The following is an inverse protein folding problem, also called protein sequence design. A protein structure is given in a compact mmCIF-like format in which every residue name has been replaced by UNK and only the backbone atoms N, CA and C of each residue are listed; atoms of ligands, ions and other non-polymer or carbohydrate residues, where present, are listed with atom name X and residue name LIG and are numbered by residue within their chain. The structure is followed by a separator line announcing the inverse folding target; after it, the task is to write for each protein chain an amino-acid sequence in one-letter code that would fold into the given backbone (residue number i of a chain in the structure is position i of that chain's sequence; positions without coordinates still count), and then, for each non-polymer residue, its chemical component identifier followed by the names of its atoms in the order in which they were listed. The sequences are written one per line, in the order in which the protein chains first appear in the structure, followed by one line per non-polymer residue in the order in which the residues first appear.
data_IF_642223496992
#
_entry.id   IF_642223496992
#
_cell.length_a   1.000
_cell.length_b   1.000
_cell.length_c   1.000
_cell.angle_alpha   90.00
_cell.angle_beta   90.00
_cell.angle_gamma   90.00
#
_symmetry.space_group_name_H-M   'P 1'
#
loop_
_entity.id
_entity.type
_entity.pdbx_description
1 polymer ?
#
# COMPACT_ATOMS: atom_id res chain seq x y z
N UNK A 1 -56.43 -45.50 14.10
CA UNK A 1 -56.76 -44.85 12.62
C UNK A 1 -57.23 -43.33 13.06
N UNK A 2 -57.10 -42.53 12.55
CA UNK A 2 -56.44 -41.09 12.42
C UNK A 2 -55.29 -40.82 12.87
N UNK A 3 -54.71 -40.33 11.22
CA UNK A 3 -53.31 -39.60 11.18
C UNK A 3 -53.63 -37.88 11.66
N UNK A 4 -52.85 -37.24 12.73
CA UNK A 4 -52.46 -36.04 12.78
C UNK A 4 -51.13 -35.51 12.37
N UNK A 5 -50.65 -35.06 11.43
CA UNK A 5 -49.39 -34.64 10.90
C UNK A 5 -49.22 -33.48 11.99
N UNK A 6 -47.82 -32.75 12.60
CA UNK A 6 -47.79 -31.53 13.16
C UNK A 6 -47.27 -30.76 11.85
N UNK A 7 -47.89 -29.87 11.99
CA UNK A 7 -47.27 -28.29 11.26
C UNK A 7 -46.69 -27.76 11.90
N UNK A 8 -44.76 -27.02 10.90
CA UNK A 8 -44.22 -26.44 10.81
C UNK A 8 -44.50 -25.06 11.02
N UNK A 9 -44.01 -24.74 11.82
CA UNK A 9 -44.93 -23.20 12.70
C UNK A 9 -43.45 -22.63 12.43
N UNK A 10 -42.85 -22.14 11.44
CA UNK A 10 -41.71 -21.50 11.44
C UNK A 10 -41.48 -19.55 12.01
N UNK A 11 -41.00 -19.75 13.13
CA UNK A 11 -40.96 -18.57 13.98
C UNK A 11 -39.79 -17.88 13.22
N UNK A 12 -40.34 -16.93 12.74
CA UNK A 12 -40.00 -15.70 12.32
C UNK A 12 -39.69 -14.97 14.08
N UNK A 13 -38.69 -14.78 14.04
CA UNK A 13 -37.83 -13.90 15.18
C UNK A 13 -37.94 -12.60 14.90
N UNK A 14 -39.04 -11.85 14.80
CA UNK A 14 -38.98 -10.52 14.96
C UNK A 14 -38.36 -9.87 16.24
N UNK A 15 -36.97 -9.13 15.68
CA UNK A 15 -36.49 -8.05 17.27
C UNK A 15 -37.53 -7.39 17.44
N UNK A 16 -38.52 -7.34 18.90
CA UNK A 16 -38.86 -6.38 19.24
C UNK A 16 -38.21 -5.80 20.02
N UNK A 17 -38.01 -4.39 19.30
CA UNK A 17 -36.89 -3.69 20.20
C UNK A 17 -38.26 -2.51 21.13
N UNK A 18 -37.98 -2.86 22.21
CA UNK A 18 -38.62 -2.29 23.35
C UNK A 18 -38.77 -0.81 23.43
N UNK A 19 -39.79 -0.38 23.55
CA UNK A 19 -39.93 1.38 23.37
C UNK A 19 -39.25 2.11 24.25
N UNK A 20 -38.54 1.41 25.75
CA UNK A 20 -37.87 2.37 26.29
C UNK A 20 -36.64 2.06 26.16
N UNK A 21 -36.10 1.88 24.74
CA UNK A 21 -34.62 1.98 24.53
C UNK A 21 -34.16 3.46 23.73
N UNK A 22 -35.24 3.55 23.13
CA UNK A 22 -35.08 4.97 22.32
C UNK A 22 -34.41 5.81 22.95
N UNK A 23 -32.93 6.03 22.63
CA UNK A 23 -32.29 7.08 23.02
C UNK A 23 -33.03 8.51 22.49
N UNK A 24 -33.19 9.47 23.25
CA UNK A 24 -34.09 10.97 23.15
C UNK A 24 -32.72 11.56 21.62
N UNK A 25 -32.92 12.28 20.91
CA UNK A 25 -32.21 13.07 20.00
C UNK A 25 -31.21 13.85 21.02
N UNK A 26 -31.30 14.29 22.30
CA UNK A 26 -30.10 14.68 23.26
C UNK A 26 -29.57 14.05 23.70
N UNK A 27 -29.50 12.65 24.29
CA UNK A 27 -28.67 11.46 24.59
C UNK A 27 -27.85 10.99 23.15
N UNK A 28 -28.35 11.08 22.48
CA UNK A 28 -27.84 10.66 20.89
C UNK A 28 -26.50 12.10 20.72
N UNK A 29 -26.87 13.18 20.79
CA UNK A 29 -25.58 14.34 20.66
C UNK A 29 -25.06 14.46 21.61
N UNK A 30 -25.56 14.02 23.05
CA UNK A 30 -24.10 14.21 24.16
C UNK A 30 -23.43 12.76 24.33
N UNK A 31 -24.02 11.61 23.46
CA UNK A 31 -22.75 10.83 23.50
C UNK A 31 -22.02 10.69 21.99
N UNK A 32 -22.85 11.62 20.94
CA UNK A 32 -22.44 12.04 19.81
C UNK A 32 -20.98 12.70 20.28
N UNK A 33 -21.47 13.72 20.95
CA UNK A 33 -20.12 15.10 21.37
C UNK A 33 -19.11 14.06 22.57
N UNK A 34 -19.82 13.00 23.27
CA UNK A 34 -18.53 12.53 24.38
C UNK A 34 -17.83 11.15 23.36
N UNK A 35 -18.45 10.77 22.23
CA UNK A 35 -17.52 10.46 21.20
C UNK A 35 -16.48 11.08 20.81
N UNK A 36 -16.54 12.20 20.16
CA UNK A 36 -15.94 13.17 19.94
C UNK A 36 -14.84 14.34 20.76
N UNK A 37 -15.60 14.25 22.13
CA UNK A 37 -14.58 14.75 22.95
C UNK A 37 -13.22 13.27 23.67
N UNK A 38 -13.87 12.30 23.40
CA UNK A 38 -12.90 10.83 23.51
C UNK A 38 -12.11 10.91 22.06
N UNK A 39 -12.84 11.34 21.01
CA UNK A 39 -11.40 11.02 20.14
C UNK A 39 -10.05 11.58 20.39
N UNK A 40 -9.02 10.85 20.68
CA UNK A 40 -7.50 11.70 20.67
C UNK A 40 -7.51 12.40 19.70
N UNK A 41 -6.53 13.86 19.87
CA UNK A 41 -5.96 14.56 19.04
C UNK A 41 -5.25 13.70 17.65
N UNK A 42 -5.86 13.50 16.34
CA UNK A 42 -5.01 13.12 15.28
C UNK A 42 -3.95 12.73 14.81
N UNK A 43 -3.05 11.81 15.78
CA UNK A 43 -1.51 11.36 15.49
C UNK A 43 -1.15 11.15 14.12
N UNK A 44 0.57 12.42 14.35
CA UNK A 44 0.67 12.17 12.48
C UNK A 44 1.37 11.10 12.86
N UNK A 45 1.35 10.54 11.75
CA UNK A 45 2.08 9.05 11.43
C UNK A 45 2.71 9.33 9.96
N UNK A 46 3.85 8.25 10.03
CA UNK A 46 5.07 8.17 8.62
C UNK A 46 5.06 7.15 7.93
N UNK A 47 5.16 7.11 6.71
CA UNK A 47 5.34 5.92 6.01
C UNK A 47 6.02 5.68 4.78
N UNK A 48 7.38 5.28 4.57
CA UNK A 48 8.29 5.65 3.06
C UNK A 48 7.40 5.50 2.17
N UNK A 49 7.81 6.39 1.48
CA UNK A 49 6.80 6.28 0.24
C UNK A 49 6.80 5.17 -1.17
N UNK A 50 8.12 4.62 -0.73
CA UNK A 50 8.18 3.44 -1.86
C UNK A 50 7.24 2.46 -1.16
N UNK A 51 6.82 2.30 -0.18
CA UNK A 51 5.56 1.30 0.34
C UNK A 51 4.34 1.84 -0.21
N UNK A 52 3.90 3.32 0.09
CA UNK A 52 2.62 3.73 -0.60
C UNK A 52 3.04 3.36 -1.99
N UNK A 53 4.17 2.97 -2.68
CA UNK A 53 3.97 2.67 -4.23
C UNK A 53 3.48 1.61 -4.48
N UNK A 54 4.58 0.63 -3.69
CA UNK A 54 4.86 -0.91 -3.88
C UNK A 54 4.64 -1.44 -2.57
N UNK A 55 3.39 -2.24 -2.33
CA UNK A 55 3.18 -2.32 -1.35
C UNK A 55 3.52 -4.31 -0.87
N UNK A 56 3.66 -4.33 0.34
CA UNK A 56 3.73 -5.79 1.07
C UNK A 56 3.24 -6.78 0.42
N UNK A 57 3.65 -8.33 0.53
CA UNK A 57 2.44 -9.44 0.42
C UNK A 57 1.25 -9.08 1.59
N UNK A 58 0.44 -9.33 1.27
CA UNK A 58 -1.16 -9.54 1.50
C UNK A 58 -1.49 -10.59 2.49
N UNK A 59 -1.01 -11.45 1.86
CA UNK A 59 -0.86 -12.51 2.72
C UNK A 59 0.67 -13.39 2.60
N UNK A 60 0.68 -15.04 3.35
CA UNK A 60 1.36 -15.35 4.12
C UNK A 60 1.71 -15.74 1.91
N UNK A 61 3.10 -15.44 1.91
CA UNK A 61 3.60 -16.41 0.79
C UNK A 61 4.37 -17.67 0.80
N UNK A 62 4.19 -18.43 -0.31
CA UNK A 62 5.14 -19.92 0.23
C UNK A 62 6.80 -19.60 0.02
N UNK A 63 6.89 -18.71 -0.62
CA UNK A 63 8.60 -18.77 -1.14
C UNK A 63 9.11 -17.70 -0.21
N UNK A 64 10.81 -17.56 0.11
CA UNK A 64 11.32 -17.03 0.82
C UNK A 64 11.24 -15.79 0.00
N UNK A 65 11.45 -15.23 -1.19
CA UNK A 65 11.14 -13.83 -1.94
C UNK A 65 10.09 -13.69 -2.91
N UNK A 66 10.08 -12.31 -2.48
CA UNK A 66 8.65 -11.82 -3.24
C UNK A 66 9.10 -10.27 -3.96
N UNK A 67 8.60 -10.55 -5.02
CA UNK A 67 8.75 -9.14 -6.26
C UNK A 67 7.85 -8.74 -6.77
N UNK A 68 7.67 -6.83 -6.49
CA UNK A 68 6.52 -6.05 -7.25
C UNK A 68 7.18 -5.45 -7.84
N UNK A 69 6.47 -5.16 -9.42
CA UNK A 69 7.41 -3.83 -10.22
C UNK A 69 6.41 -3.08 -10.47
N UNK A 70 6.35 -1.72 -10.87
CA UNK A 70 5.31 -1.18 -11.53
C UNK A 70 6.48 0.31 -11.79
N UNK A 71 5.97 0.76 -12.81
CA UNK A 71 6.71 1.97 -13.49
C UNK A 71 8.03 2.20 -13.41
N UNK A 72 8.50 1.31 -13.98
CA UNK A 72 9.94 1.37 -13.52
C UNK A 72 10.78 1.40 -12.07
N UNK A 73 9.93 0.78 -11.08
CA UNK A 73 10.14 0.70 -9.79
C UNK A 73 10.13 -1.14 -9.82
N UNK A 74 11.00 -0.77 -8.78
CA UNK A 74 11.13 -2.83 -8.34
C UNK A 74 11.22 -2.62 -6.41
N UNK A 75 10.20 -3.57 -6.01
CA UNK A 75 10.39 -3.85 -4.58
C UNK A 75 10.80 -5.56 -4.33
N UNK A 76 11.71 -6.06 -4.07
CA UNK A 76 12.18 -7.49 -3.87
C UNK A 76 12.04 -7.61 -2.44
N UNK A 77 11.92 -8.63 -2.05
CA UNK A 77 12.08 -8.70 -0.40
C UNK A 77 12.12 -10.10 -0.42
N UNK A 78 13.49 -10.49 0.41
CA UNK A 78 14.02 -11.83 0.89
C UNK A 78 13.69 -12.07 2.36
N UNK A 79 13.32 -13.01 2.65
CA UNK A 79 13.36 -13.53 4.02
C UNK A 79 14.53 -13.97 4.88
N UNK A 80 14.94 -13.25 5.55
CA UNK A 80 15.86 -14.26 6.10
C UNK A 80 15.89 -14.93 7.95
N UNK A 81 16.87 -15.01 8.63
CA UNK A 81 16.93 -15.84 9.49
C UNK A 81 17.33 -14.75 10.81
N UNK A 82 16.58 -15.54 12.09
CA UNK A 82 16.88 -15.17 13.36
C UNK A 82 17.52 -15.95 14.20
N UNK A 83 18.58 -15.09 14.86
CA UNK A 83 18.98 -16.11 16.14
C UNK A 83 18.51 -16.08 17.34
N UNK A 84 17.85 -17.57 17.85
CA UNK A 84 17.39 -17.67 18.73
C UNK A 84 18.01 -18.31 20.12
N UNK A 85 19.38 -18.06 20.12
CA UNK A 85 20.36 -18.14 21.39
C UNK A 85 20.99 -19.48 21.24
N UNK A 86 20.01 -20.66 19.87
CA UNK A 86 20.87 -21.93 19.48
C UNK A 86 20.98 -22.22 18.13
N UNK A 87 19.78 -21.64 17.51
CA UNK A 87 19.80 -22.25 16.24
C UNK A 87 19.46 -20.58 15.18
N UNK A 88 19.53 -20.69 14.10
CA UNK A 88 19.22 -19.46 13.37
C UNK A 88 17.63 -20.52 12.78
N UNK A 89 16.77 -19.30 13.25
CA UNK A 89 15.45 -19.76 12.93
C UNK A 89 14.76 -19.06 11.63
N UNK A 90 14.22 -19.80 10.18
CA UNK A 90 14.10 -19.41 9.26
C UNK A 90 12.45 -18.48 9.50
N UNK A 91 12.25 -17.01 8.92
CA UNK A 91 11.27 -16.28 8.95
C UNK A 91 10.58 -16.21 7.96
N UNK A 92 9.51 -16.18 7.83
CA UNK A 92 8.28 -15.65 6.21
C UNK A 92 8.73 -14.48 6.36
N UNK A 93 8.10 -14.07 4.94
CA UNK A 93 7.99 -12.29 4.33
C UNK A 93 7.38 -11.81 5.52
N UNK A 94 7.28 -10.90 5.35
CA UNK A 94 6.52 -9.89 6.27
C UNK A 94 5.01 -9.87 5.67
N UNK A 95 4.32 -9.85 5.88
CA UNK A 95 2.66 -9.88 4.94
C UNK A 95 1.67 -9.78 6.46
N UNK A 96 0.55 -9.03 5.77
CA UNK A 96 -0.93 -8.61 6.37
C UNK A 96 -1.23 -7.11 6.72
N UNK A 97 -1.81 -7.08 6.94
CA UNK A 97 -2.13 -5.77 8.15
C UNK A 97 -1.06 -5.24 9.44
N UNK A 98 -0.59 -6.60 10.15
CA UNK A 98 0.06 -6.36 11.05
C UNK A 98 1.02 -6.01 10.55
N UNK A 99 1.90 -6.65 10.19
CA UNK A 99 3.61 -6.10 9.34
C UNK A 99 3.03 -4.91 8.40
N UNK A 100 2.89 -4.17 8.00
CA UNK A 100 1.69 -2.83 7.72
C UNK A 100 2.03 -1.45 8.87
N UNK A 101 1.06 -2.40 9.79
CA UNK A 101 1.17 -1.46 11.15
C UNK A 101 2.01 -1.05 11.62
N UNK A 102 2.66 -2.26 12.08
CA UNK A 102 4.46 -2.03 12.40
C UNK A 102 5.20 -1.21 12.09
N UNK A 103 5.63 -1.72 10.52
CA UNK A 103 6.35 -1.00 9.82
C UNK A 103 5.92 0.40 9.88
N UNK A 104 4.68 1.09 9.35
CA UNK A 104 4.29 2.43 9.75
C UNK A 104 4.20 3.54 10.89
N UNK A 105 4.43 2.49 12.31
CA UNK A 105 4.61 2.48 13.10
C UNK A 105 6.30 2.78 13.75
N UNK A 106 7.19 1.98 13.24
CA UNK A 106 8.28 2.35 13.43
C UNK A 106 9.19 3.45 12.41
N UNK A 107 8.89 3.66 11.17
CA UNK A 107 8.67 4.66 10.63
C UNK A 107 8.29 6.01 11.23
N UNK A 108 7.90 6.21 11.96
CA UNK A 108 6.87 6.84 12.88
C UNK A 108 7.42 7.68 14.06
N UNK A 109 7.55 6.60 14.76
CA UNK A 109 8.41 6.55 15.96
C UNK A 109 10.33 7.42 15.21
N UNK A 110 10.65 6.79 14.17
CA UNK A 110 11.95 7.27 13.47
C UNK A 110 11.91 8.84 13.12
N UNK A 111 11.16 9.03 12.18
CA UNK A 111 10.60 10.46 11.87
C UNK A 111 10.51 11.61 12.84
N UNK A 112 9.97 11.10 14.07
CA UNK A 112 9.06 11.56 14.96
C UNK A 112 10.90 12.14 16.03
N UNK A 113 11.22 11.08 16.37
CA UNK A 113 12.46 10.93 17.03
C UNK A 113 14.18 11.63 16.57
N UNK A 114 14.02 11.50 14.97
CA UNK A 114 14.82 11.56 14.19
C UNK A 114 15.95 11.27 14.50
N UNK A 115 15.70 9.63 15.08
CA UNK A 115 16.79 8.76 15.23
C UNK A 115 16.81 7.74 14.71
N UNK A 116 17.65 6.47 14.12
CA UNK A 116 17.60 5.49 13.76
C UNK A 116 17.63 4.49 14.69
N UNK A 117 17.92 5.33 16.09
CA UNK A 117 17.96 4.25 17.17
C UNK A 117 16.47 4.39 18.16
N UNK A 118 15.58 3.47 18.16
CA UNK A 118 14.42 3.82 18.82
C UNK A 118 13.94 2.79 20.01
N UNK A 119 13.64 3.49 20.78
CA UNK A 119 12.96 3.10 22.03
C UNK A 119 11.17 2.79 21.80
N UNK A 120 11.10 1.68 21.57
CA UNK A 120 9.68 0.89 21.46
C UNK A 120 8.85 0.66 22.61
N UNK A 121 7.53 0.54 22.30
CA UNK A 121 6.58 0.65 23.58
C UNK A 121 7.18 -0.63 24.98
N UNK A 122 7.01 -0.54 26.11
CA UNK A 122 7.74 -1.20 27.19
C UNK A 122 7.23 -2.45 27.30
N UNK A 123 5.69 -3.17 25.80
CA UNK A 123 6.20 -4.26 26.22
C UNK A 123 5.16 -4.55 24.62
N UNK A 124 4.85 -5.91 24.01
CA UNK A 124 4.33 -6.09 22.80
C UNK A 124 2.35 -5.43 23.09
N UNK A 125 2.12 -5.74 24.14
CA UNK A 125 0.75 -5.48 24.20
C UNK A 125 0.69 -4.41 24.53
N UNK A 126 1.45 -3.23 24.91
CA UNK A 126 1.24 -1.75 24.62
C UNK A 126 1.76 -1.05 22.91
N UNK A 127 2.65 -2.15 22.09
CA UNK A 127 3.15 -1.96 20.79
C UNK A 127 1.73 -1.74 20.52
N UNK A 128 0.98 -3.58 20.37
CA UNK A 128 0.04 -3.90 19.40
C UNK A 128 -1.58 -2.82 20.01
N UNK A 129 -1.57 -2.53 21.21
CA UNK A 129 -2.66 -1.38 21.64
C UNK A 129 -2.04 0.48 20.59
N UNK A 130 -0.78 0.37 20.65
CA UNK A 130 -0.49 1.58 20.08
C UNK A 130 -0.70 1.97 18.74
N UNK A 131 -0.69 0.48 17.97
CA UNK A 131 -0.96 0.56 16.53
C UNK A 131 -2.43 0.20 16.24
N UNK A 132 -3.30 0.11 17.22
CA UNK A 132 -4.56 -0.66 17.30
C UNK A 132 -5.28 -1.60 17.38
N UNK A 133 -3.79 -2.45 17.55
CA UNK A 133 -4.51 -4.32 17.24
C UNK A 133 -5.14 -4.67 19.13
N UNK A 134 -5.72 -5.52 18.82
CA UNK A 134 -6.25 -6.27 19.85
C UNK A 134 -5.03 -7.32 20.11
N UNK A 135 -4.57 -7.51 21.59
CA UNK A 135 -3.98 -8.43 22.23
C UNK A 135 -4.32 -10.22 22.25
N UNK A 136 -5.26 -10.09 22.27
CA UNK A 136 -5.86 -11.52 21.90
C UNK A 136 -5.61 -12.43 21.81
N UNK A 137 -5.52 -13.28 22.34
CA UNK A 137 -4.96 -14.91 21.90
C UNK A 137 -3.88 -15.24 20.61
N UNK A 138 -4.76 -15.67 19.02
CA UNK A 138 -3.84 -15.64 18.03
C UNK A 138 -3.45 -14.30 17.58
N UNK A 139 -4.15 -13.13 17.81
CA UNK A 139 -3.54 -11.73 17.17
C UNK A 139 -2.12 -11.32 17.65
N UNK A 140 -1.53 -11.80 19.37
CA UNK A 140 -0.26 -11.65 19.57
C UNK A 140 0.81 -12.02 19.50
N UNK A 141 0.72 -13.93 18.78
CA UNK A 141 1.52 -14.53 18.22
C UNK A 141 1.70 -14.26 16.99
N UNK A 142 0.28 -14.06 15.86
CA UNK A 142 0.56 -13.14 14.58
C UNK A 142 1.61 -11.98 14.56
N UNK A 143 1.55 -11.17 15.29
CA UNK A 143 1.86 -9.54 15.49
C UNK A 143 3.44 -10.18 15.66
N UNK A 144 4.10 -10.97 17.14
CA UNK A 144 5.52 -11.53 17.18
C UNK A 144 5.83 -11.71 15.88
N UNK A 145 4.87 -13.16 15.28
CA UNK A 145 5.46 -13.39 13.84
C UNK A 145 5.55 -12.15 13.23
N UNK A 146 4.68 -11.50 12.73
CA UNK A 146 5.27 -10.38 11.71
C UNK A 146 6.47 -9.24 11.96
N UNK A 147 6.43 -8.71 13.38
CA UNK A 147 7.96 -8.19 13.78
C UNK A 147 9.15 -8.68 13.33
N UNK A 148 9.14 -10.42 13.92
CA UNK A 148 10.45 -10.70 13.74
C UNK A 148 10.44 -11.11 11.73
N UNK A 149 9.82 -11.05 11.65
CA UNK A 149 9.86 -11.09 9.63
C UNK A 149 10.23 -10.08 9.48
N UNK A 150 9.25 -8.85 9.87
CA UNK A 150 10.28 -7.66 9.32
C UNK A 150 11.45 -7.21 9.81
N UNK A 151 12.10 -7.51 10.84
CA UNK A 151 13.47 -7.68 11.68
C UNK A 151 14.62 -8.43 10.73
N UNK A 152 13.96 -9.60 10.05
CA UNK A 152 14.78 -10.38 8.95
C UNK A 152 15.21 -10.11 7.64
N UNK A 153 13.64 -9.67 7.39
CA UNK A 153 13.69 -9.04 5.99
C UNK A 153 14.71 -8.69 5.59
N UNK A 154 15.17 -8.74 4.04
CA UNK A 154 16.19 -7.88 3.18
C UNK A 154 15.22 -6.92 2.61
N UNK A 155 14.88 -5.44 2.29
CA UNK A 155 14.26 -4.88 1.53
C UNK A 155 15.26 -4.45 0.10
N UNK A 156 14.90 -4.84 -0.48
CA UNK A 156 16.20 -4.66 -2.23
C UNK A 156 15.22 -3.21 -2.93
N UNK A 157 15.48 -2.59 -3.18
CA UNK A 157 14.91 -1.45 -4.14
C UNK A 157 15.39 -1.06 -5.24
N UNK A 158 15.00 -1.53 -6.49
CA UNK A 158 14.83 -1.32 -8.19
C UNK A 158 14.25 0.24 -8.35
N UNK A 159 15.04 1.03 -9.23
CA UNK A 159 14.37 2.35 -9.90
C UNK A 159 15.10 2.27 -11.19
N UNK A 160 14.66 3.09 -11.77
CA UNK A 160 15.43 3.52 -13.60
C UNK A 160 15.39 5.48 -13.13
N UNK A 161 16.81 5.65 -13.60
CA UNK A 161 16.70 6.98 -12.87
C UNK A 161 16.30 8.13 -14.48
N UNK A 162 16.32 9.24 -14.14
CA UNK A 162 15.74 10.17 -15.06
C UNK A 162 16.91 10.02 -16.44
N UNK A 163 17.94 9.90 -16.32
CA UNK A 163 18.83 9.36 -16.91
C UNK A 163 18.97 8.17 -17.97
N UNK A 164 18.03 7.24 -17.44
CA UNK A 164 18.07 5.87 -17.88
C UNK A 164 19.24 4.71 -16.97
N UNK A 165 19.55 5.28 -16.48
CA UNK A 165 20.65 4.09 -15.67
C UNK A 165 19.75 3.81 -14.32
N UNK A 166 19.83 2.50 -14.09
CA UNK A 166 19.09 1.52 -13.40
C UNK A 166 20.29 2.39 -12.01
N UNK A 167 19.46 1.91 -11.03
CA UNK A 167 20.35 2.21 -9.59
C UNK A 167 19.55 1.02 -8.83
N UNK A 168 20.23 0.50 -7.72
CA UNK A 168 19.62 -0.43 -6.71
C UNK A 168 19.84 -0.13 -5.36
N UNK A 169 19.10 -0.25 -4.38
CA UNK A 169 19.11 -0.04 -3.21
C UNK A 169 19.18 -0.91 -2.30
N UNK A 170 20.28 -1.79 -1.66
CA UNK A 170 19.76 -3.10 -0.42
C UNK A 170 19.33 -1.89 1.32
N UNK A 171 18.38 -2.12 1.75
CA UNK A 171 18.08 -2.24 3.14
C UNK A 171 17.52 -2.88 3.66
N UNK A 172 18.32 -2.90 4.82
CA UNK A 172 17.47 -3.86 6.18
C UNK A 172 16.80 -2.82 6.87
N UNK A 173 15.40 -2.99 7.11
CA UNK A 173 15.04 -2.01 8.01
C UNK A 173 14.91 -2.30 9.53
N UNK A 174 15.39 -3.05 10.48
CA UNK A 174 16.71 -3.37 11.47
C UNK A 174 17.68 -4.15 11.49
N UNK A 175 18.31 -2.91 12.08
CA UNK A 175 19.92 -3.57 11.71
C UNK A 175 20.78 -4.69 13.09
N UNK A 176 19.55 -4.20 14.15
CA UNK A 176 20.18 -4.67 15.60
C UNK A 176 18.57 -4.81 15.97
N UNK A 177 18.26 -5.73 16.51
CA UNK A 177 17.51 -6.01 17.20
C UNK A 177 17.11 -7.38 18.09
N UNK A 178 16.92 -7.40 19.20
CA UNK A 178 16.89 -8.62 20.20
C UNK A 178 15.41 -9.24 19.59
N UNK A 179 15.66 -10.74 19.41
CA UNK A 179 14.65 -11.37 18.80
C UNK A 179 13.95 -11.54 20.13
N UNK A 180 12.63 -11.69 19.87
CA UNK A 180 12.03 -12.55 20.88
C UNK A 180 12.11 -13.51 21.19
N UNK A 181 13.13 -14.70 21.88
CA UNK A 181 13.20 -15.81 22.17
C UNK A 181 11.77 -16.51 22.23
N UNK A 182 11.20 -17.63 21.29
CA UNK A 182 9.97 -18.52 21.60
C UNK A 182 10.15 -18.68 22.79
N UNK A 183 8.88 -18.47 23.13
CA UNK A 183 8.12 -18.92 24.79
C UNK A 183 9.07 -20.47 24.72
N UNK A 184 10.06 -20.72 25.79
CA UNK A 184 10.38 -22.00 25.90
C UNK A 184 9.39 -22.73 27.20
N UNK A 185 9.27 -23.46 26.30
CA UNK A 185 8.36 -24.69 27.34
C UNK A 185 8.10 -24.68 28.78
N UNK A 186 9.48 -24.03 29.39
CA UNK A 186 8.69 -24.04 30.84
C UNK A 186 8.06 -22.16 31.09
N UNK A 187 7.64 -21.84 30.07
CA UNK A 187 6.19 -20.39 30.34
C UNK A 187 7.10 -19.31 30.98
N UNK A 188 8.11 -19.28 30.45
CA UNK A 188 8.61 -17.68 31.30
C UNK A 188 8.30 -17.02 29.88
N UNK A 189 8.11 -15.65 30.40
CA UNK A 189 7.21 -14.29 29.12
C UNK A 189 8.29 -13.89 28.77
N UNK A 190 8.33 -14.30 27.30
CA UNK A 190 9.48 -14.18 26.64
C UNK A 190 9.71 -12.21 26.70
N UNK A 191 10.91 -11.81 26.94
CA UNK A 191 11.73 -10.76 26.84
C UNK A 191 11.21 -10.32 25.83
N UNK A 192 10.49 -8.57 25.91
CA UNK A 192 10.01 -7.48 24.73
C UNK A 192 11.51 -6.94 24.96
N UNK A 193 12.15 -7.19 23.39
CA UNK A 193 12.91 -5.65 23.14
C UNK A 193 12.19 -4.42 23.50
N UNK A 194 12.79 -3.38 24.00
CA UNK A 194 12.58 -2.17 24.64
C UNK A 194 13.26 -1.72 23.41
N UNK A 195 13.77 -1.25 22.28
CA UNK A 195 14.90 -0.87 21.96
C UNK A 195 15.28 -1.40 20.57
N UNK A 196 15.22 -1.04 19.34
CA UNK A 196 15.54 -1.58 17.89
C UNK A 196 16.61 -0.64 17.00
N UNK A 197 17.63 -0.91 16.10
CA UNK A 197 18.18 0.12 15.28
C UNK A 197 17.28 -0.22 14.20
N UNK A 198 17.23 0.98 13.20
CA UNK A 198 17.24 0.92 12.02
C UNK A 198 18.57 1.15 11.24
N UNK A 199 18.24 0.19 10.30
CA UNK A 199 20.03 0.31 9.05
C UNK A 199 19.66 1.27 8.43
N UNK A 200 20.98 1.71 8.59
CA UNK A 200 21.34 3.20 8.12
C UNK A 200 20.46 4.00 6.69
N UNK A 201 20.86 2.96 5.21
CA UNK A 201 20.29 3.58 4.48
C UNK A 201 18.79 3.39 4.58
N UNK A 202 18.49 2.47 5.07
CA UNK A 202 16.72 3.09 5.32
C UNK A 202 16.11 4.05 6.17
N UNK A 203 17.02 4.15 7.18
CA UNK A 203 16.66 5.67 7.97
C UNK A 203 16.80 6.62 7.39
N UNK A 204 18.03 6.91 6.69
CA UNK A 204 18.60 7.93 5.33
C UNK A 204 17.67 8.40 4.56
N UNK A 205 17.09 7.49 3.92
CA UNK A 205 15.98 7.59 2.82
C UNK A 205 14.52 7.72 3.30
N UNK A 206 13.49 6.86 4.04
CA UNK A 206 13.11 7.42 5.13
C UNK A 206 12.49 8.92 5.30
N UNK A 207 13.89 9.54 6.22
CA UNK A 207 13.96 11.04 6.48
C UNK A 207 13.95 11.80 5.04
N UNK A 208 13.71 11.44 3.83
CA UNK A 208 13.61 12.00 2.68
C UNK A 208 12.77 12.00 2.14
N UNK A 209 11.74 10.70 2.22
CA UNK A 209 10.60 10.09 1.37
C UNK A 209 9.78 9.96 2.81
N UNK A 210 9.40 10.35 3.61
CA UNK A 210 8.68 10.39 4.71
C UNK A 210 7.20 10.63 4.14
N UNK A 211 6.10 10.17 4.00
CA UNK A 211 4.76 10.36 3.66
C UNK A 211 4.25 10.59 5.02
N UNK A 212 3.22 11.69 5.56
CA UNK A 212 2.12 11.73 6.78
C UNK A 212 1.31 11.29 6.38
N UNK A 213 0.82 10.58 7.71
CA UNK A 213 -0.81 9.95 7.19
C UNK A 213 -1.26 10.12 8.79
N UNK A 214 -2.72 10.14 8.74
CA UNK A 214 -3.73 10.47 10.24
C UNK A 214 -3.31 9.15 10.71
N UNK A 215 -3.20 8.85 12.07
CA UNK A 215 -3.04 7.56 13.25
C UNK A 215 -4.60 7.60 13.20
N UNK A 216 -5.63 8.31 13.22
CA UNK A 216 -7.26 8.11 13.20
C UNK A 216 -7.53 6.96 12.26
N UNK A 217 -6.98 7.68 10.60
CA UNK A 217 -7.42 6.57 9.74
C UNK A 217 -6.36 5.13 9.90
N UNK A 218 -5.19 5.49 9.87
CA UNK A 218 -4.76 3.95 10.09
C UNK A 218 -5.36 2.75 11.59
N UNK A 219 -5.69 3.50 12.37
CA UNK A 219 -6.74 2.75 13.25
C UNK A 219 -8.05 2.33 12.80
N UNK A 220 -8.81 3.18 11.86
CA UNK A 220 -10.02 2.47 11.26
C UNK A 220 -9.90 1.79 10.06
N UNK A 221 -8.85 1.70 9.78
CA UNK A 221 -8.25 0.91 8.63
C UNK A 221 -6.96 -0.56 9.19
N UNK A 222 -6.98 -1.07 10.39
CA UNK A 222 -6.31 -1.67 10.83
C UNK A 222 -6.59 -3.08 10.37
N UNK A 223 -7.65 -3.50 10.00
CA UNK A 223 -8.04 -5.43 9.83
C UNK A 223 -7.98 -5.42 8.21
N UNK A 224 -7.25 -4.67 7.88
CA UNK A 224 -7.25 -4.43 6.10
C UNK A 224 -6.30 -3.88 5.31
N UNK A 225 -5.23 -4.95 5.05
CA UNK A 225 -4.01 -4.67 4.43
C UNK A 225 -4.46 -4.07 2.96
N UNK A 226 -5.27 -4.35 2.52
CA UNK A 226 -5.46 -3.83 0.94
C UNK A 226 -6.16 -2.32 1.35
N UNK A 227 -6.60 -1.58 2.49
CA UNK A 227 -7.21 -0.52 2.52
C UNK A 227 -6.32 0.34 2.99
N UNK A 228 -5.07 -0.13 3.50
CA UNK A 228 -3.87 0.56 3.89
C UNK A 228 -2.48 1.17 3.16
N UNK A 229 -2.87 -0.14 2.19
CA UNK A 229 -2.50 -0.03 0.47
C UNK A 229 -2.90 1.18 0.08
N UNK A 230 -4.84 1.06 -0.21
CA UNK A 230 -4.78 2.27 -0.87
C UNK A 230 -5.05 3.50 0.14
N UNK A 231 -5.08 3.97 1.36
CA UNK A 231 -5.02 4.86 2.32
C UNK A 231 -3.45 4.97 1.76
N UNK A 232 -2.36 4.74 1.98
CA UNK A 232 -1.07 5.55 1.93
C UNK A 232 -0.82 5.49 0.02
N UNK A 233 -1.42 4.61 -0.93
CA UNK A 233 -1.11 5.36 -2.49
C UNK A 233 -2.01 6.24 -2.61
N UNK A 234 -3.08 6.87 -1.79
CA UNK A 234 -4.19 8.20 -2.19
C UNK A 234 -3.61 9.04 -1.60
N UNK A 235 -2.66 8.97 -0.48
CA UNK A 235 -2.09 10.47 0.51
C UNK A 235 -0.98 10.40 -0.52
N UNK A 236 -0.11 9.63 -0.51
CA UNK A 236 1.22 9.86 -1.52
C UNK A 236 1.03 10.44 -2.84
N UNK A 237 0.01 9.78 -3.41
CA UNK A 237 -0.31 10.18 -5.13
C UNK A 237 -1.36 11.76 -5.12
N UNK A 238 -2.66 11.60 -4.55
CA UNK A 238 -3.44 12.72 -4.78
C UNK A 238 -3.16 13.74 -4.55
N UNK A 239 -2.45 14.18 -3.51
CA UNK A 239 -1.91 15.74 -3.24
C UNK A 239 -0.69 16.36 -4.33
N UNK A 240 0.18 15.40 -4.99
CA UNK A 240 1.14 15.59 -6.41
C UNK A 240 0.50 15.89 -7.47
N UNK A 241 -0.94 15.28 -7.65
CA UNK A 241 -1.95 15.52 -8.82
C UNK A 241 -1.81 17.29 -9.60
N UNK A 242 -1.79 17.36 -10.36
CA UNK A 242 -1.76 18.87 -10.93
C UNK A 242 -3.62 18.26 -11.93
N UNK A 243 -3.55 17.58 -12.40
CA UNK A 243 -4.90 17.10 -13.25
C UNK A 243 -5.51 15.94 -13.01
N UNK A 244 -6.32 15.85 -12.84
CA UNK A 244 -7.39 14.32 -12.93
C UNK A 244 -6.11 12.82 -14.00
N UNK A 245 -6.25 12.13 -13.35
CA UNK A 245 -5.44 10.82 -13.77
C UNK A 245 -6.59 9.57 -13.98
N UNK A 246 -6.58 8.99 -14.92
CA UNK A 246 -7.20 7.49 -15.22
C UNK A 246 -6.17 6.76 -14.47
N UNK A 247 -6.44 5.55 -13.83
CA UNK A 247 -5.76 4.66 -13.46
C UNK A 247 -6.62 3.58 -13.88
N UNK A 248 -5.72 2.60 -14.81
CA UNK A 248 -6.97 0.81 -14.86
C UNK A 248 -6.64 -0.25 -13.91
N UNK A 249 -7.83 -0.83 -13.98
CA UNK A 249 -7.80 -2.17 -12.58
C UNK A 249 -6.57 -3.01 -12.96
N UNK A 250 -6.10 -2.91 -14.16
CA UNK A 250 -4.78 -3.70 -14.16
C UNK A 250 -3.44 -3.34 -13.84
N UNK A 251 -3.30 -1.97 -14.05
CA UNK A 251 -2.26 -0.81 -13.51
C UNK A 251 -2.66 -0.72 -11.45
N UNK A 252 -3.20 -0.80 -11.39
CA UNK A 252 -3.96 -1.19 -9.73
C UNK A 252 -3.72 -2.40 -9.21
N UNK A 253 -3.85 -3.17 -10.08
CA UNK A 253 -3.35 -4.96 -9.39
C UNK A 253 -1.94 -5.22 -10.08
N UNK A 254 -1.20 -4.40 -11.07
CA UNK A 254 -0.17 -4.68 -11.02
C UNK A 254 1.00 -3.88 -9.73
N UNK A 255 0.19 -2.54 -9.55
CA UNK A 255 0.71 -1.84 -8.39
C UNK A 255 0.55 -2.67 -6.79
N UNK A 256 -0.45 -3.27 -6.43
CA UNK A 256 -1.09 -3.27 -5.16
C UNK A 256 -1.67 -4.71 -5.06
N UNK A 257 -1.80 -5.05 -6.09
CA UNK A 257 -2.52 -6.67 -6.22
C UNK A 257 -2.09 -7.68 -6.82
N UNK A 258 -0.75 -7.43 -7.60
CA UNK A 258 -0.04 -8.65 -7.89
C UNK A 258 -0.53 -9.93 -7.83
N UNK A 259 -1.08 -10.35 -6.61
CA UNK A 259 -1.43 -11.85 -5.84
C UNK A 259 -2.29 -12.30 -6.49
N UNK A 260 -3.55 -11.16 -6.96
CA UNK A 260 -5.06 -11.76 -7.54
C UNK A 260 -4.69 -12.31 -9.35
N UNK A 261 -5.74 -13.42 -9.51
CA UNK A 261 -5.13 -13.55 -10.53
C UNK A 261 -5.15 -13.20 -11.67
N UNK A 262 -6.69 -12.19 -11.24
CA UNK A 262 -7.04 -11.46 -12.57
C UNK A 262 -7.74 -9.98 -11.88
N UNK A 263 -7.47 -9.18 -12.59
CA UNK A 263 -8.46 -7.47 -12.27
C UNK A 263 -9.53 -7.70 -12.07
N UNK A 264 -10.54 -9.22 -12.06
CA UNK A 264 -11.92 -9.34 -11.47
C UNK A 264 -11.98 -9.39 -10.27
N UNK A 265 -11.20 -10.09 -9.58
CA UNK A 265 -10.93 -10.57 -8.72
C UNK A 265 -10.74 -9.56 -7.89
N UNK A 266 -9.84 -8.91 -8.05
CA UNK A 266 -8.67 -7.79 -7.59
C UNK A 266 -9.91 -6.55 -7.50
N UNK A 267 -10.64 -6.20 -8.33
CA UNK A 267 -11.91 -4.93 -8.52
C UNK A 267 -12.44 -5.30 -7.05
N UNK A 268 -12.97 -6.82 -7.25
CA UNK A 268 -14.33 -7.02 -6.01
C UNK A 268 -13.74 -6.66 -4.62
N UNK A 269 -12.74 -7.08 -4.48
CA UNK A 269 -11.90 -6.67 -3.27
C UNK A 269 -11.39 -5.22 -2.76
N UNK A 270 -11.33 -4.91 -3.73
CA UNK A 270 -10.88 -3.33 -3.68
C UNK A 270 -12.06 -2.29 -3.69
N UNK A 271 -13.28 -2.34 -4.26
CA UNK A 271 -14.34 -1.91 -4.09
C UNK A 271 -14.76 -1.47 -2.49
N UNK A 272 -14.93 -2.28 -1.85
CA UNK A 272 -15.08 -2.34 -0.28
C UNK A 272 -13.85 -1.42 0.47
N UNK A 273 -12.34 -1.90 0.56
CA UNK A 273 -11.43 -1.35 0.65
C UNK A 273 -11.08 0.18 0.22
N UNK A 274 -11.79 0.65 -0.91
CA UNK A 274 -11.33 2.13 -1.35
C UNK A 274 -12.78 3.31 -0.94
N UNK A 275 -13.98 2.27 -0.81
CA UNK A 275 -14.70 2.58 -0.33
C UNK A 275 -14.46 3.41 1.50
N UNK A 276 -14.04 2.09 2.63
CA UNK A 276 -13.34 2.42 3.57
C UNK A 276 -12.52 3.19 3.74
N UNK A 277 -11.16 3.23 2.64
CA UNK A 277 -10.31 4.42 2.83
C UNK A 277 -11.26 5.91 2.87
N UNK A 278 -11.94 5.90 1.53
CA UNK A 278 -12.36 7.15 2.02
C UNK A 278 -13.62 7.87 2.94
N UNK A 279 -13.91 6.79 3.63
CA UNK A 279 -14.54 7.34 4.92
C UNK A 279 -13.62 7.76 5.60
N UNK A 280 -12.39 7.22 5.63
CA UNK A 280 -11.63 8.06 6.61
C UNK A 280 -10.51 8.57 6.21
N UNK A 281 -10.74 9.22 4.80
CA UNK A 281 -9.85 10.19 4.00
C UNK A 281 -10.87 10.96 3.44
N UNK A 282 -12.19 11.75 3.84
CA UNK A 282 -13.26 12.78 2.86
C UNK A 282 -13.01 13.72 2.19
N UNK A 283 -11.32 14.19 2.40
CA UNK A 283 -10.85 15.45 1.09
C UNK A 283 -10.58 14.83 0.03
N UNK A 284 -9.86 12.88 0.32
CA UNK A 284 -9.88 12.61 -1.29
C UNK A 284 -10.90 12.54 -2.44
N UNK A 285 -10.85 12.96 -3.21
CA UNK A 285 -11.59 12.68 -4.44
C UNK A 285 -11.21 11.92 -5.54
N UNK A 286 -11.63 10.70 -5.28
CA UNK A 286 -11.69 9.56 -6.23
C UNK A 286 -12.72 8.80 -6.57
N UNK A 287 -12.64 8.81 -7.73
CA UNK A 287 -13.99 8.15 -8.68
C UNK A 287 -13.96 7.04 -9.34
N UNK A 288 -15.11 6.00 -9.41
CA UNK A 288 -15.15 4.86 -9.79
C UNK A 288 -15.57 4.93 -11.68
N UNK A 289 -14.90 4.92 -12.24
CA UNK A 289 -15.28 5.08 -13.81
C UNK A 289 -15.38 3.86 -14.57
N UNK A 290 -15.43 3.88 -16.05
CA UNK A 290 -15.38 2.27 -16.69
C UNK A 290 -14.13 2.04 -16.62
N UNK A 291 -13.84 0.64 -16.08
CA UNK A 291 -12.71 0.33 -16.69
C UNK A 291 -11.69 0.73 -15.66
N UNK A 292 -11.94 0.97 -14.57
CA UNK A 292 -10.68 1.59 -13.57
C UNK A 292 -10.72 3.19 -12.53
N UNK A 293 -10.32 3.69 -11.68
CA UNK A 293 -10.23 4.81 -10.94
C UNK A 293 -9.81 6.26 -11.54
N UNK A 294 -10.43 7.06 -11.65
CA UNK A 294 -10.74 8.92 -11.79
C UNK A 294 -9.79 9.05 -10.71
N UNK A 295 -8.32 9.29 -10.03
CA UNK A 295 -7.39 10.39 -9.20
C UNK A 295 -7.37 11.53 -9.84
N UNK A 296 -8.57 12.31 -8.44
CA UNK A 296 -8.32 14.11 -8.95
C UNK A 296 -7.39 14.55 -7.83
N UNK A 297 -6.61 15.44 -8.34
CA UNK A 297 -6.14 16.83 -6.98
C UNK A 297 -6.45 16.74 -5.77
N UNK A 298 -6.05 16.25 -4.50
CA UNK A 298 -6.85 16.47 -3.37
C UNK A 298 -5.99 17.03 -2.01
N UNK A 299 -6.49 17.77 -1.35
CA UNK A 299 -5.53 18.29 -0.08
C UNK A 299 -4.70 16.46 0.70
N UNK A 300 -3.64 16.89 1.36
CA UNK A 300 -3.29 15.93 1.88
C UNK A 300 -4.13 15.36 3.25
N UNK A 301 -4.08 14.03 3.00
CA UNK A 301 -5.20 13.50 4.49
C UNK A 301 -4.62 14.17 5.97
N UNK A 302 -3.55 15.00 6.20
CA UNK A 302 -2.82 15.52 7.11
C UNK A 302 -2.40 17.18 6.38
N UNK A 303 -2.79 18.31 7.36
CA UNK A 303 -3.06 20.12 7.52
C UNK A 303 -0.99 20.04 7.45
N UNK A 304 -0.61 20.45 7.09
CA UNK A 304 0.74 21.16 7.50
C UNK A 304 0.65 21.72 8.74
N UNK A 305 -0.13 22.62 9.25
CA UNK A 305 -0.49 23.28 10.82
C UNK A 305 -0.43 21.86 11.94
N UNK A 306 -1.05 20.60 11.52
CA UNK A 306 -0.86 19.32 12.55
C UNK A 306 0.67 18.50 12.73
N UNK A 307 1.25 19.24 11.29
CA UNK A 307 2.39 18.18 11.03
C UNK A 307 3.56 18.93 11.99
N UNK A 308 3.84 20.36 12.84
CA UNK A 308 4.35 20.68 13.27
C UNK A 308 5.77 20.85 13.07
N UNK A 309 6.39 20.58 11.55
CA UNK A 309 7.41 20.76 11.04
C UNK A 309 7.91 22.10 10.77
N UNK A 310 8.37 23.09 11.14
CA UNK A 310 9.51 24.16 10.57
C UNK A 310 9.42 23.85 9.12
N UNK A 311 9.46 25.35 8.56
CA UNK A 311 9.21 25.29 7.23
C UNK A 311 10.13 24.91 6.45
N UNK A 312 11.31 24.79 7.17
CA UNK A 312 12.95 24.07 6.24
C UNK A 312 12.88 22.57 5.74
N UNK A 313 11.49 21.82 6.46
CA UNK A 313 11.52 20.59 6.26
C UNK A 313 10.31 20.05 5.41
N UNK A 314 9.33 21.26 5.33
CA UNK A 314 8.56 20.81 4.15
C UNK A 314 8.80 22.22 3.02
N UNK A 315 9.57 22.53 2.98
CA UNK A 315 9.96 22.59 1.07
C UNK A 315 11.43 21.45 1.26
N UNK A 316 11.82 20.89 1.69
CA UNK A 316 12.71 19.85 1.63
C UNK A 316 11.73 18.72 1.13
N UNK A 317 11.26 18.54 2.02
CA UNK A 317 10.14 17.28 1.87
C UNK A 317 9.27 17.73 0.52
N UNK A 318 8.43 19.42 -0.10
CA UNK A 318 8.30 19.17 -1.63
C UNK A 318 9.61 19.00 -2.41
N UNK A 319 10.60 19.82 -2.31
CA UNK A 319 12.06 19.33 -2.65
C UNK A 319 12.46 18.08 -3.27
N UNK A 320 12.20 16.77 -2.61
CA UNK A 320 12.93 15.74 -2.71
C UNK A 320 11.83 14.53 -2.89
N UNK A 321 10.07 15.20 -3.12
CA UNK A 321 9.73 14.06 -3.43
C UNK A 321 9.92 14.52 -4.82
N UNK A 322 10.34 13.15 -5.65
CA UNK A 322 10.28 13.38 -7.16
C UNK A 322 9.05 13.87 -7.51
N UNK A 323 9.26 14.71 -8.39
CA UNK A 323 8.00 15.48 -8.86
C UNK A 323 7.11 14.03 -9.31
N UNK A 324 5.75 14.79 -9.53
CA UNK A 324 4.84 13.72 -10.03
C UNK A 324 4.91 13.32 -11.28
N UNK A 325 5.41 11.94 -11.15
CA UNK A 325 6.84 11.57 -12.42
C UNK A 325 5.70 12.30 -13.34
N UNK A 326 6.48 12.87 -14.68
CA UNK A 326 6.32 13.54 -15.55
C UNK A 326 5.24 12.01 -16.33
N UNK A 327 4.21 12.46 -16.64
CA UNK A 327 3.86 11.47 -17.44
C UNK A 327 4.55 10.96 -18.66
N UNK A 328 5.00 9.44 -18.29
CA UNK A 328 6.10 8.54 -18.97
C UNK A 328 6.06 9.35 -20.50
N UNK A 329 7.12 10.02 -20.49
CA UNK A 329 6.83 10.61 -22.06
C UNK A 329 6.59 9.21 -23.15
N UNK A 330 5.54 9.17 -23.72
CA UNK A 330 5.57 8.14 -24.36
C UNK A 330 6.18 7.07 -25.42
N UNK A 331 7.31 7.94 -25.57
CA UNK A 331 9.22 7.69 -25.68
C UNK A 331 9.03 6.42 -24.50
N UNK A 332 8.92 6.70 -24.11
CA UNK A 332 9.23 5.29 -22.73
C UNK A 332 8.22 4.12 -22.42
N UNK A 333 7.07 4.52 -23.18
CA UNK A 333 6.03 3.29 -23.24
C UNK A 333 6.47 1.87 -23.83
N UNK A 334 7.02 0.96 -23.60
CA UNK A 334 7.21 -0.37 -24.56
C UNK A 334 5.70 -1.26 -24.84
N UNK A 335 5.60 -1.33 -26.09
CA UNK A 335 4.71 -2.20 -26.78
C UNK A 335 4.49 -3.52 -25.79
N UNK A 336 2.98 -3.91 -25.25
CA UNK A 336 2.90 -5.12 -24.59
C UNK A 336 3.34 -6.18 -25.18
N UNK A 337 3.75 -7.21 -24.62
CA UNK A 337 4.21 -8.54 -25.62
C UNK A 337 2.78 -8.94 -26.41
N UNK A 338 1.51 -8.73 -25.91
CA UNK A 338 0.66 -9.12 -26.81
C UNK A 338 0.27 -8.39 -28.15
N UNK A 339 0.75 -7.57 -27.86
CA UNK A 339 0.39 -5.67 -29.06
C UNK A 339 1.64 -6.27 -30.08
N UNK A 340 2.65 -6.75 -29.50
CA UNK A 340 3.71 -7.08 -30.56
C UNK A 340 3.54 -8.51 -30.99
N UNK A 341 3.15 -9.77 -30.23
CA UNK A 341 2.73 -10.93 -30.82
C UNK A 341 1.41 -10.98 -31.73
N UNK A 342 0.45 -9.64 -31.64
CA UNK A 342 -1.14 -8.95 -32.41
C UNK A 342 -0.27 -8.71 -33.78
N UNK A 343 1.10 -7.44 -33.88
CA UNK A 343 1.39 -7.19 -34.70
C UNK A 343 2.40 -8.49 -35.70
N UNK A 344 2.97 -9.38 -35.17
CA UNK A 344 3.77 -10.38 -35.96
C UNK A 344 2.43 -11.38 -36.53
N UNK A 345 1.51 -11.74 -35.93
CA UNK A 345 0.53 -12.83 -36.46
C UNK A 345 -0.29 -11.54 -37.67
N UNK A 346 -0.56 -10.77 -37.52
CA UNK A 346 -1.25 -10.18 -38.79
C UNK A 346 0.37 -9.72 -40.15
N UNK A 347 1.23 -8.87 -39.50
CA UNK A 347 1.86 -8.71 -40.37
C UNK A 347 3.28 -9.69 -40.50
N UNK A 348 3.66 -10.89 -40.59
CA UNK A 348 4.42 -11.41 -40.43
C UNK A 348 5.54 -11.49 -41.01
N UNK A 349 5.95 -10.30 -42.04
CA UNK A 349 7.25 -10.22 -42.76
C UNK A 349 7.51 -8.40 -42.57
N UNK A 350 6.98 -7.84 -41.74
CA UNK A 350 7.67 -6.86 -41.18
C UNK A 350 8.31 -6.66 -39.43
N UNK A 351 8.60 -5.88 -39.35
CA UNK A 351 9.52 -5.95 -38.01
C UNK A 351 8.68 -4.90 -37.27
N UNK A 352 8.12 -5.18 -36.05
CA UNK A 352 7.58 -4.78 -35.10
C UNK A 352 8.12 -3.64 -34.20
N UNK A 353 9.69 -3.90 -34.37
CA UNK A 353 9.85 -2.86 -33.53
C UNK A 353 10.55 -1.24 -34.81
N UNK A 354 10.70 -1.83 -35.66
CA UNK A 354 10.77 -0.70 -37.09
C UNK A 354 9.64 0.48 -36.84
N UNK A 355 8.33 -0.43 -37.20
CA UNK A 355 7.31 0.21 -36.96
C UNK A 355 6.77 1.04 -35.36
N UNK A 356 7.29 0.83 -34.53
CA UNK A 356 7.20 1.04 -33.07
C UNK A 356 7.94 2.01 -33.17
N UNK A 357 9.36 1.91 -33.61
CA UNK A 357 10.36 3.57 -33.64
C UNK A 357 9.52 4.66 -34.31
N UNK A 358 9.00 4.24 -35.93
CA UNK A 358 8.44 5.60 -36.35
C UNK A 358 6.88 5.91 -35.73
N UNK A 359 6.25 5.15 -34.94
CA UNK A 359 5.48 5.55 -34.36
C UNK A 359 5.86 6.58 -33.36
N UNK A 360 7.10 6.18 -32.65
CA UNK A 360 7.62 7.23 -31.62
C UNK A 360 7.73 8.33 -32.30
N UNK A 361 8.49 8.31 -33.30
CA UNK A 361 8.70 9.82 -34.33
C UNK A 361 7.48 10.69 -34.29
N UNK A 362 6.57 10.01 -35.02
CA UNK A 362 5.01 10.21 -35.68
C UNK A 362 4.77 11.15 -34.14
N UNK A 363 4.52 10.06 -33.16
CA UNK A 363 4.05 10.76 -31.51
C UNK A 363 4.99 12.28 -31.31
N UNK A 364 6.19 12.08 -31.66
CA UNK A 364 6.62 13.57 -31.06
C UNK A 364 7.28 14.48 -31.78
N UNK A 365 6.19 14.38 -33.53
CA UNK A 365 6.48 15.40 -34.53
C UNK A 365 5.06 16.03 -34.65
N UNK A 366 4.15 14.93 -34.45
CA UNK A 366 2.75 15.43 -34.47
C UNK A 366 2.52 16.65 -33.58
N UNK A 367 1.33 17.64 -33.50
CA UNK A 367 1.22 18.60 -32.38
C UNK A 367 -0.11 18.08 -32.09
N UNK A 368 -0.75 16.43 -32.30
CA UNK A 368 -1.87 15.99 -32.16
C UNK A 368 -1.98 15.99 -30.13
N UNK A 369 -2.34 15.95 -29.56
CA UNK A 369 -2.71 15.09 -28.53
C UNK A 369 -2.23 13.40 -28.34
N UNK A 370 -1.33 13.30 -27.30
CA UNK A 370 -0.92 12.23 -27.26
C UNK A 370 -1.86 11.49 -26.93
N UNK A 371 -2.25 9.41 -27.30
CA UNK A 371 -2.88 8.79 -27.16
C UNK A 371 -2.72 8.43 -26.09
N UNK A 372 -4.06 8.26 -25.17
CA UNK A 372 -4.89 7.53 -23.96
C UNK A 372 -3.92 6.28 -24.11
N UNK A 373 -4.17 5.39 -25.33
CA UNK A 373 -3.45 4.10 -25.19
C UNK A 373 -3.00 3.79 -26.33
N UNK A 374 -1.27 3.82 -25.44
CA UNK A 374 -0.02 3.33 -26.41
C UNK A 374 0.10 2.14 -27.54
N UNK A 375 -0.56 1.16 -26.84
CA UNK A 375 -0.88 -0.44 -27.87
C UNK A 375 -2.04 -0.08 -28.70
N UNK A 376 -3.01 0.53 -28.62
CA UNK A 376 -4.31 0.29 -29.00
C UNK A 376 -3.78 1.69 -30.45
N UNK A 377 -3.26 2.63 -30.07
CA UNK A 377 -2.63 3.14 -31.30
C UNK A 377 -1.66 3.11 -31.72
N UNK A 378 -0.76 2.67 -31.39
CA UNK A 378 0.12 1.74 -32.22
C UNK A 378 -0.46 0.71 -33.15
N UNK A 379 -1.33 -0.32 -32.95
CA UNK A 379 -2.06 -1.17 -33.81
C UNK A 379 -2.46 -0.45 -35.14
N UNK A 380 -3.03 1.25 -34.68
CA UNK A 380 -3.75 1.82 -35.73
C UNK A 380 -3.16 2.57 -36.87
N UNK A 381 -1.70 2.89 -36.13
CA UNK A 381 -0.66 3.34 -36.86
C UNK A 381 -0.70 2.06 -37.60
N UNK A 382 0.24 0.88 -37.18
CA UNK A 382 0.98 0.05 -37.82
C UNK A 382 -0.26 -0.71 -39.03
N UNK A 383 -1.42 -0.26 -39.08
CA UNK A 383 -2.18 -0.75 -40.46
C UNK A 383 -1.97 0.05 -41.70
N UNK A 384 -1.54 1.65 -41.25
CA UNK A 384 -1.20 2.47 -42.27
C UNK A 384 -0.01 2.57 -42.79
N UNK A 385 1.03 2.11 -41.66
CA UNK A 385 2.38 2.10 -41.99
C UNK A 385 2.51 0.46 -42.88
N UNK A 386 2.12 -0.17 -42.65
CA UNK A 386 1.97 -1.04 -43.29
C UNK A 386 1.59 -1.13 -44.77
N UNK A 387 0.95 -0.15 -45.00
CA UNK A 387 0.46 -0.11 -46.52
C UNK A 387 1.63 0.48 -47.24
N UNK A 388 2.56 1.16 -46.23
CA UNK A 388 4.04 1.98 -47.15
C UNK A 388 4.48 1.50 -47.17
N UNK A 389 4.93 0.23 -46.54
CA UNK A 389 5.96 -0.58 -46.17
C UNK A 389 5.96 -2.10 -46.66
N UNK A 390 6.02 -2.51 -48.13
CA UNK A 390 5.15 -4.15 -48.28
C UNK A 390 6.18 -5.28 -48.34
#
# INVERSE_FOLDING_TARGET
MRNTTPENESHCNSIVIRPEERLTLEELRSRMEEREAKKQPDSVEYQHSLLCALTLPRSRQPSREFRRDYQGRSLKLVAGELWNGKDWIPQPLPYGPKARLSFMHICSEAVKAKSRYLEIERSARAFMDRIGLDDQGNNYRLFRQQMNALAACRFMLGYTKPDGKAATMEAKLIEEFEAWVADDEEGQPALWASELKLGEAFYNDLIKHAVPLSGNAIRGLSHSAIALDYYGLFAYRLHALEKPVFVSWEQLREQIGQEYKNAKDFKKESLPAIKATLEVYPSARVEQVKGGLMLKPSPPPITRQAVGVSRGLADKVKASLPPPEPEVPLSLHRLHPRTVETFRKRYPRLDPYACEADFRHFLNTSAEEQPRNFDAAFIGFAKKWAEGNP
#
